data_IF_112900438188
#
_entry.id   IF_112900438188
#
_cell.length_a   1.000
_cell.length_b   1.000
_cell.length_c   1.000
_cell.angle_alpha   90.00
_cell.angle_beta   90.00
_cell.angle_gamma   90.00
#
_symmetry.space_group_name_H-M   'P 1'
#
loop_
_entity.id
_entity.type
_entity.pdbx_description
1 polymer ?
#
# COMPACT_ATOMS: atom_id res chain seq x y z
N UNK A 1 -1.47 -32.95 -35.21
CA UNK A 1 -2.61 -32.46 -34.67
C UNK A 1 -2.80 -31.47 -33.68
N UNK A 2 -1.92 -31.59 -32.82
CA UNK A 2 -1.45 -30.04 -31.95
C UNK A 2 -1.54 -29.01 -33.14
N UNK A 3 -0.31 -28.92 -33.78
CA UNK A 3 -0.62 -28.03 -34.51
C UNK A 3 -1.94 -27.23 -35.83
N UNK A 4 -2.83 -28.02 -35.36
CA UNK A 4 -3.95 -27.72 -36.31
C UNK A 4 -5.44 -27.61 -35.04
N UNK A 5 -4.96 -27.70 -33.78
CA UNK A 5 -5.92 -26.79 -33.35
C UNK A 5 -5.85 -25.56 -32.36
N UNK A 6 -7.17 -24.87 -32.01
CA UNK A 6 -7.09 -23.59 -31.63
C UNK A 6 -6.36 -23.57 -29.68
N UNK A 7 -6.68 -25.02 -29.40
CA UNK A 7 -6.40 -25.32 -28.03
C UNK A 7 -5.78 -26.44 -27.87
N UNK A 8 -4.32 -26.73 -27.95
CA UNK A 8 -3.69 -27.80 -27.71
C UNK A 8 -3.85 -28.89 -26.30
N UNK A 9 -4.33 -28.13 -25.62
CA UNK A 9 -4.06 -28.63 -24.01
C UNK A 9 -5.33 -29.04 -23.98
N UNK A 10 -6.84 -28.46 -24.31
CA UNK A 10 -7.66 -29.10 -24.00
C UNK A 10 -8.01 -30.63 -25.17
N UNK A 11 -6.99 -30.49 -26.15
CA UNK A 11 -6.94 -32.14 -26.97
C UNK A 11 -6.51 -32.65 -26.22
N UNK A 12 -5.08 -32.45 -25.21
CA UNK A 12 -4.38 -33.39 -24.58
C UNK A 12 -4.94 -33.71 -23.46
N UNK A 13 -6.07 -33.17 -22.45
CA UNK A 13 -7.42 -33.34 -21.74
C UNK A 13 -7.81 -34.54 -22.13
N UNK A 14 -8.38 -34.45 -23.60
CA UNK A 14 -9.43 -35.42 -24.37
C UNK A 14 -8.98 -36.87 -24.53
N UNK A 15 -7.50 -36.31 -24.86
CA UNK A 15 -6.74 -37.79 -25.03
C UNK A 15 -6.91 -38.65 -23.77
N UNK A 16 -6.23 -37.70 -22.33
CA UNK A 16 -6.25 -39.05 -21.49
C UNK A 16 -7.64 -38.99 -20.99
N UNK A 17 -8.51 -39.12 -21.71
CA UNK A 17 -10.00 -39.74 -21.22
C UNK A 17 -9.70 -41.02 -22.38
N UNK A 18 -9.04 -41.50 -23.28
CA UNK A 18 -9.29 -42.62 -23.89
C UNK A 18 -8.59 -43.95 -23.40
N UNK A 19 -9.59 -44.74 -23.27
CA UNK A 19 -8.70 -46.07 -21.76
C UNK A 19 -7.97 -46.57 -22.58
N UNK A 20 -8.16 -47.18 -23.75
CA UNK A 20 -7.23 -47.98 -24.74
C UNK A 20 -5.85 -47.46 -24.92
N UNK A 21 -5.40 -46.39 -24.63
CA UNK A 21 -3.89 -45.98 -24.39
C UNK A 21 -3.46 -46.59 -23.29
N UNK A 22 -2.30 -47.63 -23.76
CA UNK A 22 -1.26 -48.52 -22.71
C UNK A 22 0.09 -47.41 -22.23
N UNK A 23 0.12 -48.03 -21.08
CA UNK A 23 1.19 -47.25 -20.36
C UNK A 23 2.68 -46.59 -21.15
N UNK A 24 2.46 -48.02 -22.15
CA UNK A 24 4.00 -47.65 -23.04
C UNK A 24 3.48 -46.44 -24.30
N UNK A 25 3.02 -46.38 -24.68
CA UNK A 25 2.38 -45.59 -25.57
C UNK A 25 2.38 -43.99 -24.74
N UNK A 26 1.87 -43.60 -23.61
CA UNK A 26 1.72 -42.61 -22.70
C UNK A 26 3.28 -42.27 -22.43
N UNK A 27 4.39 -43.14 -22.32
CA UNK A 27 5.51 -42.82 -21.64
C UNK A 27 7.03 -42.28 -23.06
N UNK A 28 6.07 -42.72 -23.70
CA UNK A 28 6.93 -42.57 -25.46
C UNK A 28 6.71 -41.28 -25.71
N UNK A 29 4.97 -41.13 -25.82
CA UNK A 29 4.24 -39.87 -26.19
C UNK A 29 4.76 -38.48 -25.57
N UNK A 30 4.52 -39.04 -23.80
CA UNK A 30 5.70 -37.97 -22.82
C UNK A 30 6.74 -37.71 -23.40
N UNK A 31 7.98 -38.52 -23.56
CA UNK A 31 9.03 -38.40 -23.77
C UNK A 31 9.71 -37.76 -24.92
N UNK A 32 8.44 -37.99 -26.20
CA UNK A 32 8.53 -37.13 -27.30
C UNK A 32 8.00 -35.57 -27.59
N UNK A 33 7.02 -35.07 -26.52
CA UNK A 33 6.43 -34.45 -26.51
C UNK A 33 6.81 -33.05 -25.54
N UNK A 34 7.83 -33.59 -23.94
CA UNK A 34 8.04 -33.03 -23.24
C UNK A 34 9.35 -32.24 -23.42
N UNK A 35 9.71 -31.37 -23.28
CA UNK A 35 10.66 -30.42 -23.80
C UNK A 35 11.15 -30.09 -24.79
N UNK A 36 10.25 -30.26 -25.95
CA UNK A 36 9.91 -30.10 -27.40
C UNK A 36 10.70 -28.50 -27.52
N UNK A 37 11.57 -27.91 -28.51
CA UNK A 37 11.01 -26.56 -28.66
C UNK A 37 9.99 -25.59 -29.06
N UNK A 38 9.24 -26.36 -29.63
CA UNK A 38 7.58 -26.34 -29.75
C UNK A 38 6.71 -26.39 -28.70
N UNK A 39 6.12 -24.93 -28.08
CA UNK A 39 5.38 -24.74 -27.43
C UNK A 39 3.90 -25.20 -27.51
N UNK A 40 3.47 -26.25 -28.70
CA UNK A 40 2.61 -26.70 -28.83
C UNK A 40 2.19 -27.75 -28.40
N UNK A 41 3.55 -28.52 -28.25
CA UNK A 41 2.88 -30.26 -28.06
C UNK A 41 3.40 -30.44 -27.07
N UNK A 42 4.39 -29.35 -25.95
CA UNK A 42 4.36 -29.24 -24.86
C UNK A 42 3.37 -28.80 -23.93
N UNK A 43 1.67 -27.75 -24.02
CA UNK A 43 1.05 -27.70 -24.09
C UNK A 43 0.06 -28.99 -24.28
N UNK A 44 0.16 -29.73 -25.14
CA UNK A 44 -0.77 -30.46 -25.09
C UNK A 44 -0.32 -31.97 -23.87
N UNK A 45 1.21 -31.95 -23.97
CA UNK A 45 1.54 -32.79 -23.21
C UNK A 45 1.15 -32.55 -21.66
N UNK A 46 1.12 -31.53 -21.10
CA UNK A 46 0.22 -30.76 -20.08
C UNK A 46 -1.26 -31.12 -19.95
N UNK A 47 -1.95 -30.67 -20.70
CA UNK A 47 -3.21 -30.96 -20.63
C UNK A 47 -3.23 -32.24 -20.67
N UNK A 48 -2.31 -33.76 -21.05
CA UNK A 48 -2.72 -34.93 -21.35
C UNK A 48 -2.16 -35.10 -19.52
N UNK A 49 -1.73 -35.07 -18.94
CA UNK A 49 -1.09 -35.05 -18.02
C UNK A 49 -1.75 -34.32 -16.62
N UNK A 50 -2.35 -33.92 -16.55
CA UNK A 50 -3.80 -33.54 -15.84
C UNK A 50 -4.96 -34.23 -16.09
N UNK A 51 -5.39 -34.50 -17.43
CA UNK A 51 -6.40 -35.00 -17.30
C UNK A 51 -5.91 -36.71 -16.92
N UNK A 52 -4.70 -37.23 -17.10
CA UNK A 52 -4.67 -38.65 -16.21
C UNK A 52 -4.51 -38.74 -15.20
N UNK A 53 -3.27 -37.64 -14.43
CA UNK A 53 -3.92 -37.43 -12.82
C UNK A 53 -4.86 -37.74 -11.91
N UNK A 54 -6.13 -36.57 -13.23
CA UNK A 54 -7.42 -36.67 -12.46
C UNK A 54 -7.86 -38.50 -12.83
N UNK A 55 -7.57 -38.97 -14.22
CA UNK A 55 -8.29 -40.50 -14.06
C UNK A 55 -7.67 -41.33 -13.13
N UNK A 56 -6.40 -41.71 -13.03
CA UNK A 56 -5.34 -42.97 -12.37
C UNK A 56 -4.71 -42.16 -11.03
N UNK A 57 -5.05 -40.82 -10.97
CA UNK A 57 -4.52 -40.73 -9.57
C UNK A 57 -2.78 -40.36 -9.41
N UNK A 58 -2.24 -40.42 -8.68
CA UNK A 58 -0.83 -40.70 -8.33
C UNK A 58 0.04 -41.25 -8.73
N UNK A 59 -0.59 -42.59 -8.13
CA UNK A 59 0.19 -43.91 -8.45
C UNK A 59 0.34 -43.81 -9.94
N UNK A 60 -0.22 -43.57 -11.32
CA UNK A 60 0.38 -43.00 -12.36
C UNK A 60 1.68 -41.91 -12.14
N UNK A 61 1.23 -41.20 -11.79
CA UNK A 61 2.52 -39.92 -11.76
C UNK A 61 3.60 -40.84 -10.77
N UNK A 62 3.83 -41.40 -9.87
CA UNK A 62 5.10 -42.10 -9.90
C UNK A 62 5.81 -43.34 -10.55
N UNK A 63 4.80 -44.06 -11.35
CA UNK A 63 5.31 -44.75 -12.51
C UNK A 63 5.96 -44.07 -13.28
N UNK A 64 5.45 -42.87 -13.77
CA UNK A 64 6.32 -41.84 -15.07
C UNK A 64 7.08 -41.29 -14.84
N UNK A 65 7.73 -41.28 -13.10
CA UNK A 65 8.59 -40.56 -12.83
C UNK A 65 9.89 -41.73 -12.55
N UNK A 66 9.57 -43.02 -12.26
CA UNK A 66 10.32 -44.17 -12.09
C UNK A 66 10.92 -44.55 -13.61
N UNK A 67 9.90 -44.41 -14.30
CA UNK A 67 10.39 -44.66 -16.16
C UNK A 67 10.89 -43.15 -16.58
N UNK A 68 10.81 -42.17 -16.30
CA UNK A 68 11.66 -40.93 -16.79
C UNK A 68 13.19 -41.28 -16.10
N UNK A 69 13.48 -41.45 -14.94
CA UNK A 69 14.34 -41.74 -13.96
C UNK A 69 15.70 -42.74 -15.31
N UNK A 70 14.76 -43.86 -15.21
CA UNK A 70 15.39 -45.15 -15.98
C UNK A 70 16.15 -44.89 -17.20
N UNK A 71 14.97 -43.73 -18.04
CA UNK A 71 15.23 -43.64 -19.19
C UNK A 71 15.66 -42.15 -19.62
N UNK A 72 16.49 -41.41 -18.62
CA UNK A 72 17.66 -40.39 -18.28
C UNK A 72 16.52 -39.37 -19.46
N UNK A 73 15.33 -38.86 -18.64
CA UNK A 73 14.96 -37.71 -19.08
C UNK A 73 15.90 -36.26 -18.81
N UNK A 74 15.77 -35.33 -19.22
CA UNK A 74 16.35 -34.49 -19.44
C UNK A 74 15.44 -33.12 -18.34
N UNK A 75 16.32 -32.65 -17.62
CA UNK A 75 15.82 -31.62 -16.76
C UNK A 75 14.48 -30.85 -17.63
N UNK A 76 14.22 -30.27 -18.61
CA UNK A 76 13.29 -29.49 -18.91
C UNK A 76 12.19 -30.75 -19.20
N UNK A 77 12.18 -31.91 -19.32
CA UNK A 77 11.08 -33.06 -19.48
C UNK A 77 10.72 -33.22 -18.43
N UNK A 78 11.15 -33.05 -17.40
CA UNK A 78 11.41 -33.32 -15.90
C UNK A 78 10.21 -32.47 -15.11
N UNK A 79 11.03 -30.51 -15.73
CA UNK A 79 10.40 -30.03 -15.53
C UNK A 79 9.13 -29.26 -16.09
N UNK A 80 8.78 -29.70 -17.54
CA UNK A 80 7.73 -29.57 -17.59
C UNK A 80 6.30 -30.43 -17.51
N UNK A 81 7.00 -32.03 -16.78
CA UNK A 81 6.07 -32.97 -16.56
C UNK A 81 5.78 -32.43 -14.62
N UNK A 82 6.87 -31.71 -14.34
CA UNK A 82 6.01 -31.07 -12.94
C UNK A 82 4.91 -29.74 -13.05
N UNK A 83 5.27 -29.33 -13.95
CA UNK A 83 4.24 -27.84 -14.25
C UNK A 83 2.91 -28.17 -14.69
N UNK A 84 2.65 -29.59 -14.91
CA UNK A 84 1.31 -30.58 -14.94
C UNK A 84 0.60 -30.75 -13.74
N UNK A 85 1.37 -30.64 -12.89
CA UNK A 85 1.17 -31.28 -11.77
C UNK A 85 0.64 -30.03 -10.52
N UNK A 86 -0.26 -29.91 -9.81
CA UNK A 86 -0.64 -29.45 -8.46
C UNK A 86 -0.07 -28.76 -7.99
N UNK A 87 0.42 -27.50 -7.53
CA UNK A 87 1.01 -26.66 -6.97
C UNK A 87 0.92 -27.19 -5.16
N UNK A 88 1.47 -28.51 -4.67
CA UNK A 88 1.07 -28.87 -3.39
C UNK A 88 1.90 -29.68 -2.51
N UNK A 89 1.93 -30.37 -1.45
CA UNK A 89 3.08 -30.78 -1.01
C UNK A 89 3.31 -31.87 -1.22
N UNK A 90 2.43 -32.88 -1.79
CA UNK A 90 2.31 -34.09 -2.45
C UNK A 90 3.50 -33.94 -4.16
N UNK A 91 3.42 -32.73 -4.58
CA UNK A 91 4.41 -32.52 -5.54
C UNK A 91 5.70 -32.11 -5.50
N UNK A 92 5.59 -31.31 -4.12
CA UNK A 92 7.30 -30.97 -3.54
C UNK A 92 7.57 -32.15 -3.15
N UNK A 93 6.98 -33.44 -2.51
CA UNK A 93 7.65 -34.44 -1.73
C UNK A 93 8.10 -34.98 -2.79
N UNK A 94 7.38 -35.18 -3.97
CA UNK A 94 7.96 -35.90 -5.15
C UNK A 94 9.55 -35.59 -5.59
N UNK A 95 9.63 -33.93 -5.42
CA UNK A 95 10.90 -33.74 -6.16
C UNK A 95 12.23 -33.78 -5.00
N UNK A 96 11.92 -34.25 -3.79
CA UNK A 96 13.03 -34.34 -3.16
C UNK A 96 13.94 -34.52 -3.44
N UNK A 97 14.12 -36.40 -4.02
CA UNK A 97 14.67 -37.35 -4.22
C UNK A 97 15.12 -37.50 -5.39
N UNK A 98 14.97 -36.33 -6.16
CA UNK A 98 15.54 -35.48 -7.45
C UNK A 98 16.58 -34.66 -7.04
N UNK A 99 17.35 -33.91 -7.82
CA UNK A 99 18.56 -33.40 -8.05
C UNK A 99 18.14 -32.36 -7.47
N UNK A 100 19.35 -31.78 -6.96
CA UNK A 100 18.91 -30.11 -6.29
C UNK A 100 19.14 -29.76 -7.32
N UNK A 101 19.13 -29.22 -8.38
CA UNK A 101 19.37 -28.66 -9.55
C UNK A 101 17.92 -28.62 -9.71
N UNK A 102 17.34 -29.74 -9.62
CA UNK A 102 15.91 -29.67 -10.51
C UNK A 102 14.89 -28.70 -9.48
N UNK A 103 15.12 -29.42 -8.18
CA UNK A 103 14.24 -28.92 -7.28
C UNK A 103 14.53 -27.00 -7.13
N UNK A 104 15.74 -26.41 -7.69
CA UNK A 104 15.93 -25.12 -8.04
C UNK A 104 14.99 -24.50 -9.15
N UNK A 105 15.20 -25.72 -9.99
CA UNK A 105 14.71 -25.20 -11.58
C UNK A 105 13.05 -24.95 -11.47
N UNK A 106 12.83 -26.35 -10.82
CA UNK A 106 10.99 -26.12 -10.21
C UNK A 106 10.34 -24.49 -9.62
N UNK A 107 11.32 -24.22 -8.41
CA UNK A 107 10.98 -23.13 -7.72
C UNK A 107 11.06 -22.10 -8.31
N UNK A 108 12.08 -21.51 -9.40
CA UNK A 108 12.12 -20.13 -10.23
C UNK A 108 11.47 -20.45 -11.55
N UNK A 109 11.15 -21.42 -11.89
CA UNK A 109 10.53 -22.23 -13.31
C UNK A 109 8.42 -21.97 -13.36
N UNK A 110 8.04 -22.48 -12.29
CA UNK A 110 6.11 -22.93 -12.04
C UNK A 110 5.34 -21.76 -11.54
N UNK A 111 4.69 -21.18 -12.22
CA UNK A 111 3.82 -19.99 -11.45
C UNK A 111 3.02 -20.70 -10.25
N UNK A 112 3.11 -19.97 -8.62
CA UNK A 112 2.08 -20.23 -8.29
C UNK A 112 1.36 -20.54 -8.20
N UNK A 113 0.29 -21.75 -8.07
CA UNK A 113 -0.65 -22.60 -8.06
C UNK A 113 -1.61 -22.18 -6.80
N UNK A 114 -2.91 -22.48 -6.62
CA UNK A 114 -3.82 -22.83 -5.70
C UNK A 114 -3.13 -23.45 -4.34
N UNK A 115 -2.64 -23.00 -3.46
CA UNK A 115 -1.79 -23.90 -1.91
C UNK A 115 -3.05 -24.38 -0.87
N UNK A 116 -3.40 -25.27 -0.53
CA UNK A 116 -4.20 -25.54 1.03
C UNK A 116 -3.47 -24.24 1.67
N UNK A 117 -4.53 -24.35 2.54
CA UNK A 117 -3.95 -23.36 3.91
C UNK A 117 -2.62 -24.11 4.69
N UNK A 118 -2.83 -25.09 5.33
CA UNK A 118 -1.78 -25.77 5.85
C UNK A 118 -0.92 -25.77 5.27
N UNK A 119 -0.39 -25.68 3.86
CA UNK A 119 0.80 -25.79 3.27
C UNK A 119 1.13 -24.33 2.63
N UNK A 120 0.87 -23.38 2.88
CA UNK A 120 0.79 -21.76 2.55
C UNK A 120 2.03 -21.22 3.47
N UNK A 121 1.87 -21.75 4.57
CA UNK A 121 2.87 -21.41 4.87
C UNK A 121 4.71 -21.68 4.76
N UNK A 122 4.33 -23.24 4.36
CA UNK A 122 5.85 -23.46 3.69
C UNK A 122 6.19 -23.05 2.45
N UNK A 123 4.98 -22.97 1.82
CA UNK A 123 5.08 -22.74 0.12
C UNK A 123 6.18 -21.29 0.12
N UNK A 124 5.12 -20.27 0.86
CA UNK A 124 5.65 -18.82 1.06
C UNK A 124 6.95 -18.53 1.20
N UNK A 125 7.27 -19.69 2.27
CA UNK A 125 8.91 -19.54 2.65
C UNK A 125 9.96 -20.19 1.46
N UNK A 126 9.42 -21.04 0.70
CA UNK A 126 10.23 -21.31 -0.16
C UNK A 126 10.16 -20.48 -1.20
N UNK A 127 9.17 -19.65 -1.72
CA UNK A 127 9.09 -18.65 -2.91
C UNK A 127 10.21 -17.85 -2.40
N UNK A 128 10.20 -16.89 -0.87
CA UNK A 128 10.93 -15.62 -0.61
C UNK A 128 12.68 -16.80 -0.43
N UNK A 129 12.83 -17.91 -0.23
CA UNK A 129 13.95 -18.40 -0.42
C UNK A 129 14.55 -18.36 -2.42
N UNK A 130 13.87 -18.30 -3.08
CA UNK A 130 13.41 -18.26 -4.55
C UNK A 130 13.83 -16.73 -4.86
N UNK A 131 13.66 -15.79 -4.49
CA UNK A 131 13.08 -14.41 -4.68
C UNK A 131 12.25 -14.23 -5.67
N UNK A 132 11.62 -14.88 -4.88
CA UNK A 132 10.32 -14.59 -5.97
C UNK A 132 8.96 -14.26 -4.91
N UNK A 133 9.23 -12.80 -4.26
CA UNK A 133 8.00 -12.09 -3.02
C UNK A 133 6.72 -12.04 -3.68
N UNK A 134 6.59 -11.91 -4.58
CA UNK A 134 4.85 -11.48 -5.22
C UNK A 134 4.31 -12.51 -5.75
N UNK A 135 5.04 -13.72 -5.92
CA UNK A 135 4.27 -15.09 -6.29
C UNK A 135 3.79 -15.18 -4.27
N UNK A 136 5.01 -14.85 -3.40
CA UNK A 136 4.70 -15.26 -1.95
C UNK A 136 3.26 -14.50 -1.72
N UNK A 137 3.33 -12.91 -2.03
CA UNK A 137 2.28 -11.83 -1.75
C UNK A 137 1.31 -12.74 -2.49
N UNK A 138 1.26 -13.23 -3.47
CA UNK A 138 -0.28 -13.73 -4.01
C UNK A 138 -0.72 -14.84 -3.11
N UNK A 139 -0.33 -15.52 -2.66
CA UNK A 139 -0.44 -16.88 -1.80
C UNK A 139 -0.92 -16.66 -0.54
N UNK A 140 -0.72 -15.41 -0.15
CA UNK A 140 -1.06 -15.18 1.25
C UNK A 140 -2.80 -14.88 1.23
N UNK A 141 -3.87 -15.48 1.97
CA UNK A 141 -4.99 -15.82 1.87
C UNK A 141 -5.15 -14.69 2.74
N UNK A 142 -6.17 -13.69 2.24
CA UNK A 142 -6.85 -12.33 2.70
C UNK A 142 -8.62 -12.82 3.61
N UNK A 143 -9.16 -13.79 3.35
CA UNK A 143 -10.34 -14.18 3.58
C UNK A 143 -10.10 -15.32 4.65
N UNK A 144 -9.28 -15.58 5.76
CA UNK A 144 -9.46 -16.17 6.89
C UNK A 144 -10.29 -15.91 7.62
N UNK A 145 -11.43 -15.92 8.01
CA UNK A 145 -12.15 -16.37 8.96
C UNK A 145 -11.23 -16.79 10.32
N UNK A 146 -11.76 -15.91 11.75
CA UNK A 146 -11.11 -15.92 13.06
C UNK A 146 -10.70 -16.96 13.76
N UNK A 147 -10.69 -18.42 12.86
CA UNK A 147 -10.50 -19.75 13.25
C UNK A 147 -9.74 -20.40 12.47
N UNK A 148 -8.91 -19.99 11.45
CA UNK A 148 -7.74 -20.22 11.02
C UNK A 148 -6.63 -19.69 11.49
N UNK A 149 -5.29 -20.17 11.77
CA UNK A 149 -3.95 -20.01 11.67
C UNK A 149 -3.54 -19.07 10.73
N UNK A 150 -3.69 -18.15 11.85
CA UNK A 150 -2.44 -16.91 10.99
C UNK A 150 -1.14 -17.37 10.48
N UNK A 151 -0.61 -16.49 9.68
CA UNK A 151 0.62 -16.43 9.50
C UNK A 151 1.73 -15.93 10.16
N UNK A 152 2.74 -16.22 11.28
CA UNK A 152 3.24 -15.36 11.80
C UNK A 152 4.27 -14.11 11.27
N UNK A 153 3.34 -13.32 12.05
CA UNK A 153 3.45 -11.61 12.04
C UNK A 153 5.24 -11.50 11.33
N UNK A 154 6.41 -11.84 11.45
CA UNK A 154 7.47 -12.11 11.07
C UNK A 154 7.58 -12.75 9.49
N UNK A 155 6.67 -13.57 9.44
CA UNK A 155 7.02 -13.95 7.62
C UNK A 155 5.69 -13.15 7.10
N UNK A 156 4.89 -12.23 7.38
CA UNK A 156 4.06 -11.37 6.41
C UNK A 156 5.24 -10.03 6.33
N UNK A 157 5.85 -9.48 7.70
CA UNK A 157 7.01 -8.42 7.46
C UNK A 157 7.83 -9.07 6.38
N UNK A 158 8.52 -10.05 6.32
CA UNK A 158 9.87 -10.86 5.17
C UNK A 158 9.12 -10.67 4.00
N UNK A 159 7.58 -10.88 4.09
CA UNK A 159 7.08 -10.48 2.54
C UNK A 159 7.08 -9.48 1.86
N UNK A 160 6.98 -8.22 3.03
CA UNK A 160 6.67 -6.81 2.69
C UNK A 160 8.18 -6.10 2.63
N UNK A 161 8.97 -6.85 3.13
CA UNK A 161 10.43 -5.87 3.35
C UNK A 161 11.21 -6.49 1.81
N UNK A 162 10.93 -7.94 1.20
CA UNK A 162 11.28 -8.65 0.09
C UNK A 162 10.62 -8.11 -1.30
N UNK A 163 9.17 -7.88 -0.82
CA UNK A 163 8.88 -7.35 -2.18
C UNK A 163 8.88 -6.01 -2.54
N UNK A 164 9.47 -4.95 -1.39
CA UNK A 164 9.80 -3.66 -1.79
C UNK A 164 11.52 -3.83 -2.06
N UNK A 165 11.77 -5.12 -2.33
CA UNK A 165 13.53 -4.72 -2.92
C UNK A 165 12.76 -5.57 -4.56
N UNK A 166 12.08 -6.33 -4.77
CA UNK A 166 12.07 -6.31 -6.25
C UNK A 166 10.75 -5.72 -6.74
N UNK A 167 11.34 -6.06 -8.17
CA UNK A 167 10.35 -5.13 -9.04
C UNK A 167 9.36 -6.19 -9.64
N UNK A 168 7.76 -5.90 -10.02
CA UNK A 168 6.82 -7.35 -9.90
C UNK A 168 7.14 -7.41 -11.31
N UNK A 169 7.96 -6.77 -12.43
CA UNK A 169 7.98 -7.22 -13.75
C UNK A 169 9.04 -7.75 -14.27
N UNK A 170 10.32 -7.92 -13.18
CA UNK A 170 11.42 -8.63 -13.24
C UNK A 170 11.65 -9.78 -12.73
N UNK A 171 10.19 -10.37 -11.54
CA UNK A 171 10.25 -11.55 -11.25
C UNK A 171 9.38 -12.33 -11.75
N UNK A 172 10.27 -13.81 -12.34
CA UNK A 172 9.64 -14.53 -13.11
C UNK A 172 9.04 -16.08 -12.34
N UNK A 173 8.46 -17.07 -13.03
CA UNK A 173 7.01 -16.40 -14.00
C UNK A 173 6.48 -14.89 -13.38
N UNK A 174 5.77 -14.10 -14.12
CA UNK A 174 5.46 -13.09 -13.98
C UNK A 174 4.10 -12.95 -12.67
N UNK A 175 4.30 -12.58 -11.32
CA UNK A 175 3.34 -12.72 -10.51
C UNK A 175 1.81 -12.19 -11.52
N UNK A 176 0.49 -12.64 -10.57
CA UNK A 176 -0.88 -11.38 -10.62
C UNK A 176 -0.28 -10.08 -9.68
N UNK A 177 -0.22 -8.97 -10.43
CA UNK A 177 0.17 -7.95 -9.88
C UNK A 177 -1.66 -6.70 -9.70
N UNK A 178 -2.65 -7.87 -10.21
CA UNK A 178 -3.74 -6.54 -10.03
C UNK A 178 -4.45 -6.22 -8.45
N UNK A 179 -4.09 -7.48 -7.99
CA UNK A 179 -4.52 -6.86 -6.17
C UNK A 179 -3.69 -6.70 -5.24
N UNK A 180 -2.12 -6.60 -5.68
CA UNK A 180 -0.86 -6.10 -4.63
C UNK A 180 -1.40 -5.23 -3.69
N UNK A 181 -2.11 -3.87 -4.03
CA UNK A 181 -2.19 -2.79 -3.16
C UNK A 181 -3.18 -3.21 -2.14
N UNK A 182 -4.36 -4.03 -2.11
CA UNK A 182 -4.68 -4.66 -1.53
C UNK A 182 -4.20 -5.96 -0.79
N UNK A 183 -3.08 -6.27 -1.36
CA UNK A 183 -2.82 -7.29 -0.83
C UNK A 183 -1.78 -6.63 0.62
N UNK A 184 -0.96 -5.74 0.23
CA UNK A 184 -0.26 -5.10 1.38
C UNK A 184 -1.68 -4.21 2.09
N UNK A 185 -2.35 -3.80 2.17
CA UNK A 185 -2.78 -2.89 2.83
C UNK A 185 -3.74 -3.93 3.85
N UNK A 186 -3.90 -5.19 3.29
CA UNK A 186 -4.50 -6.15 4.66
C UNK A 186 -3.77 -6.96 5.26
N UNK A 187 -2.53 -6.99 4.70
CA UNK A 187 -1.38 -7.35 5.78
C UNK A 187 -0.90 -6.68 6.68
N UNK A 188 -0.65 -4.72 6.48
CA UNK A 188 -0.77 -4.16 7.56
C UNK A 188 -1.94 -4.42 8.57
N UNK A 189 -3.00 -4.34 7.99
CA UNK A 189 -4.28 -4.36 9.17
C UNK A 189 -4.10 -5.91 10.10
N UNK A 190 -3.32 -7.25 9.47
CA UNK A 190 -3.30 -8.30 10.26
C UNK A 190 -2.38 -7.37 11.27
N UNK A 191 -1.10 -7.25 10.94
CA UNK A 191 0.26 -6.79 11.75
C UNK A 191 -0.32 -5.68 13.15
N UNK A 192 -1.20 -4.82 12.74
CA UNK A 192 -1.53 -3.81 13.51
C UNK A 192 -2.19 -4.41 14.78
N UNK A 193 -3.17 -5.64 14.36
CA UNK A 193 -3.89 -6.71 15.35
C UNK A 193 -2.92 -7.54 16.31
N UNK A 194 -1.77 -7.90 15.64
CA UNK A 194 -1.28 -9.05 16.29
C UNK A 194 -0.39 -8.68 17.08
N UNK A 195 0.03 -7.60 17.31
CA UNK A 195 0.64 -6.75 18.88
C UNK A 195 2.51 -7.08 19.29
N UNK A 196 2.77 -8.09 18.11
CA UNK A 196 3.99 -9.13 18.24
C UNK A 196 4.79 -8.54 17.41
N UNK A 197 4.84 -7.45 16.54
CA UNK A 197 5.78 -6.98 16.10
C UNK A 197 6.02 -5.18 16.54
N UNK A 198 7.01 -4.65 16.81
CA UNK A 198 7.39 -3.34 17.17
C UNK A 198 7.16 -2.26 16.05
N UNK A 199 6.45 -1.04 16.53
CA UNK A 199 5.80 0.02 15.57
C UNK A 199 6.60 0.75 15.14
N UNK A 200 8.17 0.87 15.63
CA UNK A 200 9.03 1.56 14.77
C UNK A 200 9.04 0.60 13.27
N UNK A 201 9.21 -0.71 13.71
CA UNK A 201 9.28 -1.87 12.67
C UNK A 201 8.21 -1.77 11.59
N UNK A 202 7.02 -1.58 11.86
CA UNK A 202 5.82 -1.27 11.13
C UNK A 202 5.88 0.20 10.41
N UNK A 203 5.94 1.24 11.18
CA UNK A 203 6.28 2.50 10.73
C UNK A 203 7.01 2.12 10.02
N UNK A 204 8.06 2.28 9.91
CA UNK A 204 9.42 2.20 8.40
C UNK A 204 9.02 1.10 6.96
N UNK A 205 8.18 0.27 7.17
CA UNK A 205 7.51 -0.52 6.38
C UNK A 205 6.60 0.87 5.97
N UNK A 206 5.35 1.18 6.58
CA UNK A 206 4.24 1.84 6.14
C UNK A 206 5.61 3.22 5.39
N UNK A 207 6.62 3.32 5.71
CA UNK A 207 7.14 4.38 4.85
C UNK A 207 7.60 4.39 3.48
N UNK A 208 8.01 3.03 3.56
CA UNK A 208 8.73 2.07 2.47
C UNK A 208 7.31 1.99 1.51
N UNK A 209 6.21 1.35 1.64
CA UNK A 209 5.00 1.43 1.25
C UNK A 209 3.90 3.03 1.23
N UNK A 210 4.42 3.92 1.34
CA UNK A 210 3.50 5.14 1.46
C UNK A 210 3.58 5.53 0.14
N UNK A 211 3.81 5.73 -1.04
CA UNK A 211 2.94 6.16 -2.33
C UNK A 211 2.07 5.09 -3.02
N UNK A 212 1.65 4.05 -2.26
CA UNK A 212 0.86 3.32 -1.94
C UNK A 212 -0.54 4.05 -1.17
N UNK A 213 -0.10 3.94 0.20
CA UNK A 213 -1.07 3.84 1.25
C UNK A 213 -1.61 5.46 1.13
N UNK A 214 -0.90 6.13 0.61
CA UNK A 214 -1.67 7.44 0.89
C UNK A 214 -2.59 7.67 -0.40
N UNK A 215 -2.85 6.68 -1.06
CA UNK A 215 -4.16 6.30 -1.95
C UNK A 215 -4.91 4.87 -1.63
N UNK A 216 -4.88 5.02 -0.56
CA UNK A 216 -5.47 3.81 0.10
C UNK A 216 -6.65 3.91 1.20
N UNK A 217 -7.20 3.46 1.17
CA UNK A 217 -7.94 3.45 2.43
C UNK A 217 -8.14 3.47 3.64
N UNK A 218 -6.91 2.45 4.25
CA UNK A 218 -6.25 2.30 5.23
C UNK A 218 -5.47 3.36 5.86
N UNK A 219 -4.51 4.36 4.85
CA UNK A 219 -3.82 5.40 4.63
C UNK A 219 -2.53 4.85 6.13
N UNK A 220 -1.19 5.67 6.28
CA UNK A 220 -0.21 5.39 6.71
C UNK A 220 -0.20 5.67 8.43
N UNK A 221 -1.45 5.02 8.91
CA UNK A 221 -1.45 4.96 10.41
C UNK A 221 -0.72 5.29 11.56
N UNK A 222 0.51 4.41 11.68
CA UNK A 222 1.54 4.36 12.45
C UNK A 222 2.72 5.54 12.10
N UNK A 223 2.86 6.20 10.93
CA UNK A 223 3.37 6.84 10.71
C UNK A 223 2.72 8.39 11.03
N UNK A 224 1.48 8.64 11.02
CA UNK A 224 0.62 9.51 11.41
C UNK A 224 0.42 9.75 12.96
N UNK A 225 0.30 8.68 14.24
CA UNK A 225 0.58 8.74 15.09
C UNK A 225 2.02 8.90 15.97
N UNK A 226 3.09 8.51 15.21
CA UNK A 226 3.96 8.84 15.26
C UNK A 226 4.62 10.07 15.07
N UNK A 227 4.18 11.52 13.92
CA UNK A 227 4.06 12.31 13.84
C UNK A 227 3.42 13.07 15.01
N UNK A 228 2.25 12.81 15.14
CA UNK A 228 1.06 13.30 15.97
C UNK A 228 1.90 13.07 17.63
N UNK A 229 2.60 11.93 18.26
CA UNK A 229 3.73 11.93 19.37
C UNK A 229 4.88 12.29 19.47
N UNK A 230 5.59 12.48 18.15
CA UNK A 230 7.11 12.71 18.53
C UNK A 230 7.40 13.91 17.23
N UNK A 231 7.27 15.52 18.34
CA UNK A 231 7.67 16.54 17.44
C UNK A 231 8.97 16.56 16.71
N UNK A 232 9.57 15.62 17.21
CA UNK A 232 11.28 15.85 16.83
C UNK A 232 11.06 14.66 14.97
N UNK A 233 10.80 14.00 15.11
CA UNK A 233 10.08 13.11 13.94
C UNK A 233 9.75 14.44 13.00
N UNK A 234 8.48 14.69 13.47
CA UNK A 234 8.20 15.87 12.36
C UNK A 234 9.20 16.93 11.98
N UNK A 235 10.05 17.42 12.58
CA UNK A 235 11.34 18.12 12.03
C UNK A 235 12.23 17.42 11.16
N UNK A 236 12.55 15.83 11.53
CA UNK A 236 13.04 15.41 10.91
C UNK A 236 12.39 15.05 9.11
N UNK A 237 11.46 14.76 8.82
CA UNK A 237 10.73 15.46 7.65
C UNK A 237 10.78 16.55 7.10
N UNK A 238 10.37 17.56 8.38
CA UNK A 238 10.61 18.64 7.70
C UNK A 238 11.80 19.09 6.94
N UNK A 239 13.40 18.82 7.84
CA UNK A 239 14.48 18.89 7.45
C UNK A 239 15.07 17.76 5.81
N UNK A 240 13.76 17.02 5.51
CA UNK A 240 14.25 16.34 4.65
C UNK A 240 13.71 16.41 3.63
N UNK A 241 12.30 17.53 3.31
CA UNK A 241 11.33 17.92 2.44
C UNK A 241 11.96 19.05 2.23
N UNK A 242 12.48 19.89 2.76
CA UNK A 242 12.17 21.60 2.51
C UNK A 242 14.28 21.60 2.74
N UNK A 243 14.55 23.00 2.23
CA UNK A 243 15.69 23.79 2.07
C UNK A 243 15.67 24.40 3.92
N UNK A 244 17.03 24.32 4.54
CA UNK A 244 17.31 25.87 5.36
C UNK A 244 17.28 26.78 4.83
N UNK A 245 16.47 27.88 5.68
CA UNK A 245 16.26 29.38 5.14
C UNK A 245 17.41 30.45 4.93
N UNK A 246 18.53 29.81 5.90
CA UNK A 246 19.70 30.10 5.71
C UNK A 246 20.39 29.79 5.26
N UNK A 247 20.25 28.76 4.36
CA UNK A 247 21.54 27.99 3.15
C UNK A 247 20.98 27.92 1.80
N UNK A 248 21.35 29.00 1.18
CA UNK A 248 21.08 29.35 0.02
C UNK A 248 21.92 28.27 -0.95
N UNK A 249 22.97 27.74 -0.63
CA UNK A 249 24.00 27.04 -1.35
C UNK A 249 23.88 25.09 -0.75
N UNK A 250 22.97 25.03 -0.10
CA UNK A 250 22.46 23.41 0.22
C UNK A 250 22.07 22.54 -1.04
N UNK A 251 23.25 22.55 -1.91
CA UNK A 251 22.61 21.29 -2.94
C UNK A 251 22.83 20.12 -1.72
N UNK A 252 21.49 19.81 -1.33
CA UNK A 252 21.46 18.19 -1.23
C UNK A 252 22.07 17.65 -3.16
N UNK A 253 22.72 16.58 -2.58
CA UNK A 253 23.25 15.94 -3.58
C UNK A 253 21.95 15.31 -4.15
N UNK A 254 21.52 16.39 -5.30
CA UNK A 254 20.45 15.47 -5.89
C UNK A 254 20.39 14.11 -6.82
N UNK A 255 20.87 13.61 -6.16
CA UNK A 255 20.89 11.85 -6.59
C UNK A 255 18.67 11.66 -6.96
N UNK A 256 18.02 10.87 -8.27
CA UNK A 256 16.99 11.07 -8.53
C UNK A 256 16.08 10.27 -6.92
N UNK A 257 17.35 9.49 -6.32
CA UNK A 257 16.08 8.59 -4.99
C UNK A 257 16.25 9.66 -4.03
N UNK A 258 17.09 11.08 -3.59
CA UNK A 258 16.90 11.70 -2.68
C UNK A 258 15.63 12.81 -3.32
N UNK A 259 15.39 13.16 -4.46
CA UNK A 259 14.37 13.74 -5.26
C UNK A 259 12.48 13.00 -4.71
N UNK A 260 12.69 11.55 -5.27
CA UNK A 260 11.39 10.63 -4.85
C UNK A 260 10.80 10.25 -3.25
N UNK A 261 12.26 10.28 -2.41
CA UNK A 261 12.18 10.28 -1.16
C UNK A 261 11.71 11.50 -0.70
N UNK A 262 11.97 13.28 -0.89
CA UNK A 262 11.02 14.59 -0.58
C UNK A 262 10.08 15.15 -0.74
N UNK A 263 9.39 14.11 -2.21
CA UNK A 263 7.63 14.17 -2.56
C UNK A 263 7.39 12.88 -1.65
N UNK A 264 7.63 11.93 -1.55
CA UNK A 264 7.27 11.33 -0.41
C UNK A 264 6.80 12.02 1.07
N UNK A 265 8.11 12.52 1.53
CA UNK A 265 8.10 13.30 2.78
C UNK A 265 6.93 14.48 2.92
N UNK A 266 6.98 15.28 1.44
CA UNK A 266 6.20 16.39 1.41
C UNK A 266 4.46 15.79 1.26
N UNK A 267 4.20 14.64 0.66
CA UNK A 267 2.99 14.14 0.63
C UNK A 267 2.56 13.70 1.81
N UNK A 268 3.26 12.73 2.92
CA UNK A 268 3.46 12.67 4.08
C UNK A 268 2.81 13.33 4.82
N UNK A 269 3.42 14.64 5.19
CA UNK A 269 2.93 16.21 5.69
C UNK A 269 1.77 16.39 5.57
N UNK A 270 1.31 16.42 3.84
CA UNK A 270 -0.16 16.84 3.48
C UNK A 270 -1.28 16.41 3.82
N UNK A 271 -1.02 14.92 3.81
CA UNK A 271 -1.88 14.06 4.09
C UNK A 271 -1.89 13.82 5.28
N UNK A 272 -1.30 13.98 6.27
CA UNK A 272 -1.17 13.81 7.77
C UNK A 272 -2.27 14.91 8.30
N UNK A 273 -3.37 14.26 8.89
CA UNK A 273 -4.53 15.10 9.71
C UNK A 273 -4.60 14.92 10.89
N UNK A 274 -4.06 13.75 11.35
CA UNK A 274 -4.32 13.74 13.15
C UNK A 274 -3.37 14.61 14.36
N UNK A 275 -3.97 15.25 14.45
CA UNK A 275 -3.74 16.24 15.27
C UNK A 275 -2.98 15.97 16.80
N UNK A 276 -1.94 16.30 17.30
CA UNK A 276 -1.52 15.92 18.85
C UNK A 276 -2.41 16.20 19.87
N UNK A 277 -2.49 15.63 20.37
CA UNK A 277 -3.73 15.69 21.81
C UNK A 277 -4.69 15.40 21.37
N UNK A 278 -5.51 14.68 20.23
CA UNK A 278 -6.46 14.38 19.97
C UNK A 278 -6.91 13.18 20.54
N UNK A 279 -7.89 12.76 21.36
CA UNK A 279 -8.36 11.71 22.37
C UNK A 279 -9.30 10.91 20.99
N UNK A 280 -9.48 9.74 21.20
CA UNK A 280 -10.66 8.78 20.87
C UNK A 280 -11.92 9.20 21.21
N UNK A 281 -12.20 9.96 21.88
CA UNK A 281 -13.41 10.82 22.22
C UNK A 281 -13.92 12.17 21.31
N UNK A 282 -13.27 12.07 20.42
CA UNK A 282 -12.62 13.73 19.68
C UNK A 282 -12.22 14.72 20.43
N UNK A 283 -11.78 15.21 21.80
CA UNK A 283 -11.55 16.01 22.69
C UNK A 283 -9.79 16.33 22.61
N UNK A 284 -9.38 17.45 22.28
CA UNK A 284 -8.36 17.62 22.35
C UNK A 284 -7.84 18.24 23.81
N UNK A 285 -6.47 17.56 23.88
CA UNK A 285 -5.59 17.84 24.83
C UNK A 285 -4.79 18.98 25.35
N UNK A 286 -5.10 20.09 25.34
CA UNK A 286 -4.47 21.27 25.59
C UNK A 286 -2.77 21.29 25.61
N UNK A 287 -2.71 20.75 26.72
CA UNK A 287 -1.15 20.51 27.14
C UNK A 287 -0.22 19.74 26.23
N UNK A 288 -0.73 18.52 26.06
CA UNK A 288 -0.14 17.95 25.00
C UNK A 288 -0.02 18.45 23.43
N UNK A 289 -1.08 18.86 22.89
CA UNK A 289 -1.06 19.79 21.67
C UNK A 289 -0.16 21.27 21.57
N UNK A 290 0.30 21.76 22.91
CA UNK A 290 1.49 23.15 23.51
C UNK A 290 2.11 22.31 23.24
N UNK A 291 2.38 21.69 24.12
CA UNK A 291 3.83 20.77 24.06
C UNK A 291 4.56 20.64 23.00
N UNK A 292 3.83 19.90 22.02
CA UNK A 292 4.18 19.37 20.89
C UNK A 292 4.11 20.45 20.08
N UNK A 293 3.33 21.71 20.10
CA UNK A 293 3.52 23.01 18.99
C UNK A 293 4.75 23.74 19.77
N UNK A 294 5.26 23.76 20.65
CA UNK A 294 6.08 24.44 21.11
C UNK A 294 7.38 24.00 20.47
N UNK A 295 7.74 22.86 20.68
CA UNK A 295 9.16 21.77 20.84
C UNK A 295 9.11 21.98 19.27
N UNK A 296 8.28 21.49 18.58
CA UNK A 296 8.63 21.45 17.05
C UNK A 296 9.00 22.71 16.59
N UNK A 297 8.25 23.98 16.89
CA UNK A 297 8.46 25.48 16.29
C UNK A 297 10.40 25.29 16.93
N UNK A 298 10.14 25.24 17.94
CA UNK A 298 11.73 25.50 18.52
C UNK A 298 12.80 24.64 17.45
N UNK A 299 12.61 23.30 17.85
CA UNK A 299 13.59 22.41 17.24
C UNK A 299 13.76 22.95 15.43
N UNK A 300 12.28 23.28 14.92
CA UNK A 300 12.53 23.83 13.69
C UNK A 300 12.96 25.23 12.97
N UNK A 301 13.25 26.32 14.50
CA UNK A 301 13.76 27.32 14.03
C UNK A 301 15.31 27.13 14.19
N UNK A 302 15.51 25.95 15.15
CA UNK A 302 17.43 25.70 15.45
C UNK A 302 17.70 25.43 13.84
N UNK A 303 17.22 24.36 13.22
CA UNK A 303 17.73 23.86 11.66
C UNK A 303 17.22 24.61 10.69
N UNK A 304 16.46 26.16 10.22
CA UNK A 304 16.29 27.48 9.52
C UNK A 304 14.77 26.61 9.14
N UNK A 305 14.29 26.10 9.65
CA UNK A 305 12.65 25.44 8.70
C UNK A 305 11.87 26.19 9.60
N UNK A 306 11.97 27.35 10.47
CA UNK A 306 10.46 27.56 10.98
C UNK A 306 9.53 28.43 10.62
N UNK A 307 9.66 29.14 9.26
CA UNK A 307 8.82 29.42 8.83
C UNK A 307 8.03 27.79 8.40
N UNK A 308 8.19 27.53 7.25
CA UNK A 308 7.91 26.13 7.05
C UNK A 308 7.21 25.34 8.13
N UNK A 309 7.47 25.18 9.14
CA UNK A 309 7.02 24.81 10.17
C UNK A 309 6.02 25.39 10.74
N UNK A 310 5.76 26.45 10.84
CA UNK A 310 4.64 27.59 11.12
C UNK A 310 3.63 26.99 10.32
N UNK A 311 3.64 26.93 8.96
CA UNK A 311 3.02 26.55 7.66
C UNK A 311 2.27 25.36 7.83
N UNK A 312 3.11 24.10 7.94
CA UNK A 312 2.67 22.87 8.39
C UNK A 312 1.84 22.66 9.54
N UNK A 313 2.39 23.40 10.46
CA UNK A 313 1.62 23.28 11.46
C UNK A 313 0.02 23.85 11.15
N UNK A 314 0.35 24.71 11.05
CA UNK A 314 -0.95 26.11 10.58
C UNK A 314 -2.44 25.30 9.98
N UNK A 315 -1.28 24.50 8.83
CA UNK A 315 -2.09 23.62 7.58
C UNK A 315 -2.86 22.11 8.61
N UNK A 316 -2.37 21.46 9.95
CA UNK A 316 -2.88 20.68 10.16
C UNK A 316 -3.75 21.05 11.41
N UNK A 317 -3.02 22.13 12.48
CA UNK A 317 -4.30 23.00 12.99
C UNK A 317 -5.89 22.95 12.54
N UNK A 318 -5.79 23.66 10.79
CA UNK A 318 -7.04 23.36 10.41
C UNK A 318 -7.71 22.62 10.38
N UNK A 319 -7.62 21.04 10.24
CA UNK A 319 -8.40 19.77 10.69
C UNK A 319 -8.74 19.73 12.07
N UNK A 320 -8.62 20.57 13.05
CA UNK A 320 -8.90 20.52 14.65
C UNK A 320 -10.59 20.29 14.52
N UNK A 321 -11.15 19.94 15.35
CA UNK A 321 -12.56 19.36 15.50
C UNK A 321 -13.51 20.91 16.04
N UNK A 322 -14.81 21.00 16.08
CA UNK A 322 -15.52 21.92 16.95
C UNK A 322 -15.10 21.65 18.43
N UNK A 323 -15.08 22.69 19.17
CA UNK A 323 -14.98 22.83 20.63
C UNK A 323 -16.62 22.03 21.39
N UNK A 324 -17.02 22.23 22.33
CA UNK A 324 -17.92 21.60 23.01
C UNK A 324 -18.81 22.86 22.77
N UNK A 325 -18.41 23.99 22.59
CA UNK A 325 -19.43 25.14 22.79
C UNK A 325 -20.06 25.56 21.24
N UNK A 326 -19.64 24.25 20.32
CA UNK A 326 -20.02 24.65 18.88
C UNK A 326 -19.34 25.67 18.02
N UNK A 327 -18.10 25.77 18.63
CA UNK A 327 -17.27 27.33 17.86
C UNK A 327 -16.12 26.69 17.22
N UNK A 328 -15.73 26.04 15.97
CA UNK A 328 -14.50 26.24 15.44
C UNK A 328 -12.93 27.42 15.59
N UNK A 329 -11.93 26.70 15.54
CA UNK A 329 -12.06 25.38 16.13
C UNK A 329 -11.86 25.71 17.82
N UNK A 330 -11.50 24.03 17.73
CA UNK A 330 -11.40 23.76 19.37
C UNK A 330 -10.74 24.66 20.78
N UNK A 331 -11.32 24.50 21.08
CA UNK A 331 -10.30 25.89 22.50
C UNK A 331 -9.00 25.53 22.83
N UNK A 332 -8.72 24.06 22.51
CA UNK A 332 -6.87 24.11 22.66
C UNK A 332 -6.62 24.88 21.71
N UNK A 333 -6.95 24.47 20.50
CA UNK A 333 -6.22 25.30 19.30
C UNK A 333 -6.09 26.49 19.68
N UNK A 334 -7.57 27.48 19.81
CA UNK A 334 -7.66 28.71 20.32
C UNK A 334 -6.69 29.51 20.98
N UNK A 335 -6.07 28.68 22.34
CA UNK A 335 -5.22 28.85 22.74
C UNK A 335 -3.80 28.80 22.16
N UNK A 336 -3.36 27.94 21.42
CA UNK A 336 -2.35 28.16 21.20
C UNK A 336 -2.24 29.13 19.75
N UNK A 337 -3.17 29.29 19.39
CA UNK A 337 -3.17 30.77 18.16
C UNK A 337 -2.66 32.10 19.06
N UNK A 338 -3.19 31.97 19.91
CA UNK A 338 -3.37 33.21 20.88
C UNK A 338 -1.56 33.66 21.69
N UNK A 339 -1.32 32.41 22.14
CA UNK A 339 -0.07 32.21 22.63
C UNK A 339 1.42 32.68 21.64
N UNK A 340 1.05 31.39 20.57
CA UNK A 340 2.22 31.37 19.80
C UNK A 340 2.40 32.90 18.76
N UNK A 341 0.57 33.18 18.78
CA UNK A 341 0.72 34.59 18.37
C UNK A 341 2.06 34.89 16.90
N UNK A 342 1.74 33.82 15.91
CA UNK A 342 2.16 33.79 14.53
C UNK A 342 1.23 34.10 13.48
N UNK A 343 1.45 35.24 12.81
CA UNK A 343 0.82 35.68 11.75
C UNK A 343 1.05 34.89 10.58
N UNK A 344 2.37 34.07 10.18
CA UNK A 344 2.27 32.86 9.19
C UNK A 344 1.34 31.95 9.56
N UNK A 345 1.71 31.16 10.63
CA UNK A 345 0.22 30.18 11.56
C UNK A 345 -0.83 30.50 11.30
N UNK A 346 -1.40 31.06 11.00
CA UNK A 346 -2.68 31.79 11.21
C UNK A 346 -3.12 32.12 10.28
N UNK A 347 -2.63 32.42 9.07
CA UNK A 347 -2.37 32.46 7.75
C UNK A 347 -2.89 30.85 6.87
N UNK A 348 -1.96 30.25 7.84
CA UNK A 348 -1.78 28.87 7.11
C UNK A 348 -2.72 28.22 7.67
N UNK A 349 -3.54 28.46 8.59
CA UNK A 349 -4.96 27.61 9.22
C UNK A 349 -6.06 28.59 8.48
N UNK A 350 -6.03 29.71 7.96
CA UNK A 350 -6.96 30.24 6.80
C UNK A 350 -6.75 29.48 5.64
N UNK A 351 -5.58 29.29 5.07
CA UNK A 351 -5.47 28.54 3.71
C UNK A 351 -5.79 27.00 3.66
N UNK A 352 -5.45 26.43 4.83
CA UNK A 352 -6.28 24.98 5.62
C UNK A 352 -7.51 24.81 5.62
N UNK A 353 -8.31 25.71 5.65
CA UNK A 353 -9.72 25.95 5.83
C UNK A 353 -10.26 25.87 4.66
N UNK A 354 -9.46 26.41 3.65
CA UNK A 354 -9.73 26.71 1.88
C UNK A 354 -9.77 25.53 1.42
N UNK A 355 -8.51 24.77 1.98
CA UNK A 355 -7.99 23.87 0.71
C UNK A 355 -8.90 22.49 1.57
N UNK A 356 -9.05 22.34 2.57
CA UNK A 356 -10.17 21.23 3.20
C UNK A 356 -11.75 21.33 2.80
N UNK A 357 -11.96 22.57 2.08
CA UNK A 357 -13.34 22.58 1.04
C UNK A 357 -13.02 21.74 0.15
N UNK A 358 -12.06 21.16 -0.93
CA UNK A 358 -11.90 20.39 -1.61
C UNK A 358 -12.49 20.73 -2.72
N UNK A 359 -12.56 20.22 -3.95
CA UNK A 359 -14.04 19.97 -5.01
C UNK A 359 -15.11 20.01 -4.65
N UNK A 360 -15.63 20.96 -5.30
CA UNK A 360 -17.53 21.35 -4.83
C UNK A 360 -17.97 21.57 -5.93
N UNK A 361 -19.38 21.58 -6.03
CA UNK A 361 -20.27 21.44 -7.33
C UNK A 361 -21.66 22.85 -6.77
N UNK A 362 -21.96 23.32 -8.31
CA UNK A 362 -22.94 24.19 -8.25
C UNK A 362 -24.17 24.17 -8.85
N UNK A 363 -25.42 24.51 -8.44
CA UNK A 363 -26.51 24.69 -9.42
C UNK A 363 -25.88 25.32 -10.41
N UNK A 364 -26.98 25.43 -11.77
CA UNK A 364 -26.94 26.90 -13.22
C UNK A 364 -27.17 27.81 -12.24
N UNK A 365 -26.56 28.83 -12.24
CA UNK A 365 -27.13 30.42 -11.69
C UNK A 365 -27.28 30.12 -10.39
N UNK A 366 -25.83 29.05 -9.48
CA UNK A 366 -26.29 29.68 -8.07
C UNK A 366 -25.20 30.60 -7.38
N UNK A 367 -24.81 31.15 -8.45
CA UNK A 367 -23.89 32.18 -7.83
C UNK A 367 -23.35 32.15 -6.69
N UNK A 368 -22.55 33.10 -5.51
CA UNK A 368 -22.01 32.51 -4.39
C UNK A 368 -22.86 32.40 -3.33
N UNK A 369 -23.95 31.79 -3.11
CA UNK A 369 -24.67 31.11 -2.38
C UNK A 369 -24.39 30.46 -0.91
N UNK A 370 -23.70 29.05 -1.02
CA UNK A 370 -22.72 28.20 -0.33
C UNK A 370 -21.60 29.46 0.25
N UNK A 371 -20.47 29.92 -0.46
CA UNK A 371 -19.45 30.96 -0.24
C UNK A 371 -20.44 31.98 0.80
N UNK A 372 -21.72 32.74 1.23
CA UNK A 372 -21.89 33.57 1.62
C UNK A 372 -22.48 32.67 3.52
N UNK A 373 -22.80 31.55 3.09
CA UNK A 373 -23.23 30.33 4.33
C UNK A 373 -22.32 30.39 5.40
N UNK A 374 -20.82 29.76 4.28
CA UNK A 374 -19.50 29.86 4.85
C UNK A 374 -19.14 31.19 6.04
N UNK A 375 -19.07 31.91 4.78
CA UNK A 375 -18.69 33.13 5.50
C UNK A 375 -19.62 34.10 6.68
N UNK A 376 -20.87 33.72 6.63
CA UNK A 376 -21.57 33.82 8.13
C UNK A 376 -21.13 33.13 9.18
N UNK A 377 -21.38 31.45 8.84
CA UNK A 377 -20.72 30.65 9.64
C UNK A 377 -19.40 30.94 10.35
N UNK A 378 -18.37 31.57 9.73
CA UNK A 378 -16.92 32.26 10.53
C UNK A 378 -17.16 33.22 10.83
N UNK A 379 -17.95 34.40 10.35
CA UNK A 379 -18.51 35.52 11.13
C UNK A 379 -19.13 35.30 12.75
N UNK A 380 -19.98 34.31 12.53
CA UNK A 380 -20.70 33.94 13.85
C UNK A 380 -19.56 33.63 14.68
N UNK A 381 -18.79 32.21 14.48
CA UNK A 381 -17.53 31.93 15.16
C UNK A 381 -16.57 33.61 16.02
N UNK A 382 -15.89 33.95 15.08
CA UNK A 382 -15.45 35.29 15.20
C UNK A 382 -15.99 36.39 16.39
N UNK A 383 -17.46 36.72 16.13
CA UNK A 383 -18.18 37.05 17.51
C UNK A 383 -17.67 36.50 18.52
N UNK A 384 -18.41 35.33 18.68
CA UNK A 384 -18.27 34.21 19.60
C UNK A 384 -17.15 34.95 20.54
N UNK A 385 -15.76 34.48 19.93
CA UNK A 385 -14.28 34.37 20.64
C UNK A 385 -13.73 35.88 20.56
N UNK A 386 -14.20 37.36 19.89
CA UNK A 386 -13.78 37.79 19.96
C UNK A 386 -13.07 38.87 20.99
N UNK A 387 -13.83 38.66 22.22
CA UNK A 387 -13.74 39.16 23.50
C UNK A 387 -12.37 38.30 24.22
N UNK A 388 -12.51 37.15 24.22
CA UNK A 388 -11.29 36.32 25.00
C UNK A 388 -10.39 35.68 24.02
N UNK A 389 -10.57 35.37 22.45
CA UNK A 389 -9.52 35.44 21.79
C UNK A 389 -9.65 35.58 20.57
N UNK A 390 -8.95 37.46 21.39
CA UNK A 390 -9.08 38.29 19.74
C UNK A 390 -7.93 37.86 18.37
N UNK A 391 -7.05 37.07 18.39
CA UNK A 391 -6.30 36.54 17.28
C UNK A 391 -7.00 35.91 16.40
N UNK A 392 -7.71 34.80 17.39
CA UNK A 392 -8.42 33.74 16.46
C UNK A 392 -9.58 34.20 15.57
N UNK A 393 -10.35 35.41 16.76
CA UNK A 393 -11.44 36.14 15.76
C UNK A 393 -10.98 37.11 14.94
N UNK A 394 -9.80 37.25 14.84
CA UNK A 394 -9.57 37.85 13.10
C UNK A 394 -8.97 37.08 12.63
N UNK A 395 -8.25 35.71 12.83
CA UNK A 395 -8.20 35.04 11.71
C UNK A 395 -9.42 34.39 10.78
N UNK A 396 -10.87 34.39 12.01
CA UNK A 396 -11.79 33.55 11.33
C UNK A 396 -12.70 34.85 10.55
N UNK A 397 -12.44 36.12 11.12
CA UNK A 397 -12.84 37.46 10.28
C UNK A 397 -12.11 37.05 8.58
N UNK A 398 -10.90 36.81 8.61
CA UNK A 398 -10.01 36.78 7.02
C UNK A 398 -10.50 35.72 6.85
N UNK A 399 -11.01 34.65 7.15
CA UNK A 399 -11.26 33.31 6.43
C UNK A 399 -12.77 33.83 6.14
N UNK A 400 -13.98 34.77 6.50
CA UNK A 400 -15.15 35.10 6.11
C UNK A 400 -14.84 35.65 5.20
N UNK A 401 -14.07 36.76 5.16
CA UNK A 401 -14.00 37.71 3.71
C UNK A 401 -13.32 37.24 2.81
N UNK A 402 -12.68 36.11 2.82
CA UNK A 402 -12.04 35.14 1.66
C UNK A 402 -13.38 34.17 1.02
N UNK A 403 -14.19 33.61 2.01
CA UNK A 403 -15.10 33.20 1.47
C UNK A 403 -16.44 34.36 0.16
N UNK A 404 -16.17 35.71 1.13
CA UNK A 404 -16.98 36.20 0.05
C UNK A 404 -16.48 36.58 -1.22
N UNK A 405 -15.01 36.68 -0.25
CA UNK A 405 -14.00 37.25 -2.35
C UNK A 405 -14.69 36.34 -2.95
N UNK A 406 -14.86 34.87 -2.70
CA UNK A 406 -15.11 33.60 -3.84
C UNK A 406 -15.87 34.00 -3.94
N UNK A 407 -17.53 34.20 -3.54
CA UNK A 407 -19.08 34.68 -3.57
C UNK A 407 -19.31 35.51 -4.52
N UNK A 408 -18.21 36.39 -4.87
CA UNK A 408 -18.24 37.38 -5.88
C UNK A 408 -17.70 37.44 -6.86
N UNK A 409 -16.78 36.42 -7.19
CA UNK A 409 -16.39 35.64 -8.17
C UNK A 409 -17.05 34.42 -8.86
N UNK A 410 -17.80 34.15 -7.82
CA UNK A 410 -18.92 32.81 -8.44
C UNK A 410 -20.22 33.46 -8.62
N UNK A 411 -20.63 34.55 -8.59
CA UNK A 411 -21.95 35.26 -9.14
C UNK A 411 -21.14 35.84 -10.27
N UNK A 412 -19.99 36.41 -10.39
CA UNK A 412 -19.63 36.89 -11.89
C UNK A 412 -19.81 35.69 -13.00
N UNK A 413 -19.36 34.72 -12.64
CA UNK A 413 -19.35 33.14 -13.52
C UNK A 413 -20.54 32.75 -13.49
N UNK A 414 -21.42 32.58 -12.79
CA UNK A 414 -22.89 32.64 -13.34
C UNK A 414 -23.59 33.25 -14.09
N UNK A 415 -23.67 35.02 -14.01
CA UNK A 415 -23.68 35.62 -14.68
C UNK A 415 -22.69 35.70 -16.18
N UNK A 416 -22.24 35.39 -16.28
CA UNK A 416 -21.54 34.51 -17.49
C UNK A 416 -21.63 33.20 -18.30
N UNK A 417 -22.43 32.55 -17.32
CA UNK A 417 -22.57 30.99 -18.36
C UNK A 417 -24.52 31.00 -18.27
N UNK A 418 -25.58 32.37 -17.74
CA UNK A 418 -26.21 32.92 -18.66
C UNK A 418 -26.54 33.29 -19.80
#
# INVERSE_FOLDING_TARGET
MAELVKEPGLLGAAIANIETITEEIEVSFLSETLGNENNLLNVLAIGFIRGRLKNRGWTWVENVLCFAKNNYWSEQQVINFFYALPFDKRTWDLLIPHRRELTNLYWQTIPAGWVKENEQEAAIIKLLEFNRPYAALNLVNLYQNDKTKFLPSNLLVDILEKTASVDPYKEKPQPDTSCISYRIEKIFDILERADDIEDNKLAFLEWIYLPLLVHSQRQPKLLYQELSKDPLFFVQILKFVYKSEDDRDELLEIDQANLNHAELGYKLLDTWHQLPGLKEDGTVDLEQLKNWVLRARAASQEIGRGKVADIKIGHLLAYAPKSLDGIWPDIAVREIIEEVASKQMERSIATGVFNKRGVWTKSIGEGGVQERELAETYRNYANAVRDTHPRTAAMLRSIADGYISDAHREDIWAELED
#
